data_IF_165929761304
#
_entry.id   IF_165929761304
#
_cell.length_a   1.000
_cell.length_b   1.000
_cell.length_c   1.000
_cell.angle_alpha   90.00
_cell.angle_beta   90.00
_cell.angle_gamma   90.00
#
_symmetry.space_group_name_H-M   'P 1'
#
loop_
_entity.id
_entity.type
_entity.pdbx_description
1 polymer ?
#
# COMPACT_ATOMS: atom_id res chain seq x y z
N UNK A 1 -8.09 3.07 18.19
CA UNK A 1 -7.39 3.70 17.36
C UNK A 1 -6.20 3.16 17.85
N UNK A 2 -5.74 3.35 16.44
CA UNK A 2 -3.93 3.12 16.39
C UNK A 2 -3.41 3.90 15.20
N UNK A 3 -2.40 4.36 15.50
CA UNK A 3 -1.63 5.30 14.46
C UNK A 3 -0.03 4.68 13.69
N UNK A 4 0.64 4.50 12.79
CA UNK A 4 1.65 3.96 12.74
C UNK A 4 2.53 4.60 11.17
N UNK A 5 3.60 4.61 11.71
CA UNK A 5 3.91 5.57 10.51
C UNK A 5 5.63 5.01 10.54
N UNK A 6 5.77 4.25 9.21
CA UNK A 6 7.16 3.98 8.90
C UNK A 6 7.47 4.78 7.59
N UNK A 7 9.45 4.59 7.94
CA UNK A 7 10.29 5.23 7.18
C UNK A 7 11.19 4.59 6.67
N UNK A 8 11.74 4.06 5.35
CA UNK A 8 12.69 3.17 5.20
C UNK A 8 13.61 3.70 4.07
N UNK A 9 15.03 3.63 4.23
CA UNK A 9 15.25 4.60 2.87
C UNK A 9 16.71 3.35 2.88
N UNK A 10 17.28 3.33 1.59
CA UNK A 10 18.57 2.72 1.72
C UNK A 10 19.54 3.53 1.91
N UNK A 11 20.59 3.04 2.27
CA UNK A 11 21.85 3.84 3.18
C UNK A 11 22.86 4.29 2.51
N UNK A 12 22.69 3.51 1.05
CA UNK A 12 23.54 4.01 -0.20
C UNK A 12 23.37 3.74 -1.53
N UNK A 13 23.52 4.14 -2.21
CA UNK A 13 23.06 3.66 -3.85
C UNK A 13 23.02 2.20 -4.27
N UNK A 14 22.31 1.68 -4.96
CA UNK A 14 21.85 0.07 -4.79
C UNK A 14 21.75 0.13 -6.94
N UNK A 15 22.59 -1.31 -7.10
CA UNK A 15 22.68 -0.99 -8.44
C UNK A 15 21.54 -2.30 -8.78
N UNK A 16 20.69 -1.45 -9.70
CA UNK A 16 19.53 -2.45 -10.29
C UNK A 16 20.01 -2.47 -11.51
N UNK A 17 19.37 -3.74 -12.37
CA UNK A 17 19.10 -4.00 -13.62
C UNK A 17 18.66 -3.13 -14.48
N UNK A 18 19.10 -2.43 -15.32
CA UNK A 18 18.07 -1.52 -16.32
C UNK A 18 17.75 -1.88 -17.33
N UNK A 19 17.51 -1.29 -18.58
CA UNK A 19 16.56 -1.82 -19.87
C UNK A 19 18.20 -2.15 -20.68
N UNK A 20 17.97 -3.62 -20.99
CA UNK A 20 19.09 -3.67 -22.14
C UNK A 20 20.79 -3.63 -20.97
N UNK A 21 21.54 -3.30 -21.68
CA UNK A 21 22.66 -3.25 -20.65
C UNK A 21 22.99 -2.51 -19.73
N UNK A 22 22.12 -1.22 -19.44
CA UNK A 22 22.24 -0.37 -18.73
C UNK A 22 22.06 -0.81 -17.24
N UNK A 23 22.87 -0.23 -16.51
CA UNK A 23 22.95 0.04 -14.87
C UNK A 23 22.27 0.89 -14.44
N UNK A 24 21.40 0.68 -13.18
CA UNK A 24 20.59 2.02 -12.65
C UNK A 24 21.50 2.13 -11.20
N UNK A 25 21.78 3.44 -10.88
CA UNK A 25 22.12 3.44 -9.37
C UNK A 25 20.80 4.11 -8.67
N UNK A 26 20.28 3.77 -7.46
CA UNK A 26 19.17 4.40 -7.31
C UNK A 26 19.24 4.34 -5.47
N UNK A 27 18.95 5.10 -5.50
CA UNK A 27 18.55 5.06 -3.39
C UNK A 27 17.16 5.03 -3.06
N UNK A 28 16.53 3.81 -3.07
CA UNK A 28 14.72 3.87 -3.35
C UNK A 28 14.73 4.62 -1.35
N UNK A 29 13.68 5.11 -1.21
CA UNK A 29 13.02 5.40 -0.12
C UNK A 29 11.30 4.84 0.02
N UNK A 30 10.93 4.96 1.00
CA UNK A 30 9.73 4.82 1.30
C UNK A 30 9.06 5.07 2.89
N UNK A 31 7.86 5.83 2.35
CA UNK A 31 6.94 6.42 3.53
C UNK A 31 5.82 5.87 3.71
N UNK A 32 5.19 4.98 5.10
CA UNK A 32 3.89 4.39 4.95
C UNK A 32 3.27 5.34 6.58
N UNK A 33 1.61 5.71 6.25
CA UNK A 33 1.56 5.97 7.66
C UNK A 33 -0.24 5.44 7.29
N UNK A 34 -0.60 4.75 8.95
CA UNK A 34 -1.52 4.75 8.86
C UNK A 34 -2.63 4.43 9.93
N UNK A 35 -3.59 4.69 9.67
CA UNK A 35 -4.75 4.97 11.01
C UNK A 35 -6.10 4.01 10.41
N UNK A 36 -5.58 3.17 12.03
CA UNK A 36 -6.81 1.76 12.36
C UNK A 36 -8.01 2.63 13.53
N UNK A 37 -8.95 2.18 13.46
CA UNK A 37 -9.86 2.13 14.55
C UNK A 37 -11.01 0.72 14.41
N UNK A 38 -11.76 0.69 15.29
CA UNK A 38 -12.29 -0.03 15.30
C UNK A 38 -13.96 0.83 16.28
N UNK A 39 -15.12 0.47 15.37
CA UNK A 39 -16.42 0.52 16.13
C UNK A 39 -17.40 -0.91 16.12
N UNK A 40 -18.10 -0.73 17.11
CA UNK A 40 -19.41 -1.29 16.74
C UNK A 40 -20.62 -0.68 16.13
N UNK A 41 -20.84 -1.67 15.21
CA UNK A 41 -21.88 -0.78 14.21
C UNK A 41 -23.01 -2.26 14.47
N UNK A 42 -24.45 -2.09 14.80
CA UNK A 42 -25.35 -2.80 14.84
C UNK A 42 -24.85 -4.38 15.51
N UNK A 43 -24.37 -4.54 16.63
CA UNK A 43 -23.89 -4.91 17.72
C UNK A 43 -22.78 -6.54 17.02
N UNK A 44 -21.91 -5.31 15.84
CA UNK A 44 -20.75 -6.42 14.67
C UNK A 44 -19.58 -5.27 15.44
N UNK A 45 -18.42 -5.98 15.61
CA UNK A 45 -17.46 -5.44 15.44
C UNK A 45 -17.21 -5.30 13.57
N UNK A 46 -16.38 -3.78 13.94
CA UNK A 46 -15.73 -3.78 12.56
C UNK A 46 -14.39 -2.76 12.94
N UNK A 47 -13.33 -3.45 12.12
CA UNK A 47 -12.26 -2.73 12.08
C UNK A 47 -12.44 -1.87 10.68
N UNK A 48 -11.92 -0.53 10.46
CA UNK A 48 -11.24 0.56 9.22
C UNK A 48 -10.07 0.58 9.71
N UNK A 49 -9.56 0.81 8.26
CA UNK A 49 -8.25 0.99 8.31
C UNK A 49 -7.96 2.18 7.21
N UNK A 50 -6.95 3.50 6.65
CA UNK A 50 -6.80 4.06 5.94
C UNK A 50 -5.13 3.88 6.38
N UNK A 51 -4.50 4.45 4.81
CA UNK A 51 -3.17 4.25 4.83
C UNK A 51 -2.52 5.37 3.66
N UNK A 52 -1.51 6.17 3.78
CA UNK A 52 -1.10 6.84 2.76
C UNK A 52 0.53 5.97 2.71
N UNK A 53 0.86 5.50 1.71
CA UNK A 53 2.32 5.19 1.09
C UNK A 53 2.87 6.44 -0.09
N UNK A 54 3.89 6.99 0.72
CA UNK A 54 4.57 7.30 -1.26
C UNK A 54 6.04 6.67 -1.02
N UNK A 55 6.65 6.75 -2.33
CA UNK A 55 7.98 6.27 -2.49
C UNK A 55 8.52 7.38 -3.03
N UNK A 56 9.88 7.15 -3.07
CA UNK A 56 10.88 7.93 -4.13
C UNK A 56 12.16 7.20 -4.54
N UNK A 57 12.50 7.49 -5.63
CA UNK A 57 13.56 6.39 -6.66
C UNK A 57 12.80 4.63 -6.66
N UNK A 58 11.52 4.26 -6.67
CA UNK A 58 11.26 3.17 -6.23
C UNK A 58 10.63 2.69 -7.49
N UNK A 59 11.15 3.61 -8.59
CA UNK A 59 9.76 3.37 -9.97
C UNK A 59 9.83 1.59 -10.40
N UNK A 60 9.40 1.08 -10.77
CA UNK A 60 9.51 -0.31 -11.67
C UNK A 60 8.98 -1.14 -10.30
N UNK A 61 8.88 -0.76 -8.89
CA UNK A 61 9.06 -1.73 -7.37
C UNK A 61 7.65 -1.17 -6.82
N UNK A 62 6.83 -0.10 -7.22
CA UNK A 62 6.04 -0.02 -6.13
C UNK A 62 5.77 1.55 -6.81
N UNK A 63 4.14 2.12 -6.28
CA UNK A 63 3.84 3.36 -7.55
C UNK A 63 4.35 4.51 -6.53
N UNK A 64 4.53 5.78 -6.80
CA UNK A 64 5.10 6.91 -6.18
C UNK A 64 4.11 6.93 -4.97
N UNK A 65 2.83 7.05 -5.18
CA UNK A 65 1.80 7.71 -4.33
C UNK A 65 0.51 6.31 -4.20
N UNK A 66 0.22 5.91 -2.82
CA UNK A 66 -1.03 4.92 -2.32
C UNK A 66 -1.77 5.52 -1.86
N UNK A 67 -3.24 5.56 -1.90
CA UNK A 67 -3.92 5.93 -0.86
C UNK A 67 -4.90 4.55 -0.93
N UNK A 68 -4.98 4.14 0.53
CA UNK A 68 -6.09 2.95 0.40
C UNK A 68 -7.06 3.20 1.94
N UNK A 69 -8.20 2.75 1.59
CA UNK A 69 -9.18 2.60 2.37
C UNK A 69 -9.71 0.88 2.67
N UNK A 70 -9.87 0.48 4.22
CA UNK A 70 -10.21 -0.74 3.84
C UNK A 70 -10.75 -0.99 4.89
N UNK A 71 -11.74 -2.10 5.35
CA UNK A 71 -12.09 -2.68 6.29
C UNK A 71 -13.01 -3.67 6.12
N UNK A 72 -13.31 -4.54 7.35
CA UNK A 72 -13.65 -5.63 7.86
C UNK A 72 -14.56 -5.73 9.11
N UNK A 73 -15.26 -7.32 8.54
CA UNK A 73 -15.90 -7.98 9.91
C UNK A 73 -15.55 -9.31 10.12
N UNK A 74 -15.66 -9.91 11.40
CA UNK A 74 -16.48 -11.16 11.67
C UNK A 74 -18.23 -11.46 10.89
N UNK A 75 -18.07 -12.41 10.14
CA UNK A 75 -19.85 -12.12 9.87
C UNK A 75 -20.33 -13.49 9.93
N UNK A 76 -19.55 -14.67 10.47
CA UNK A 76 -19.51 -16.28 11.14
C UNK A 76 -18.47 -16.14 11.92
N UNK A 77 -18.68 -16.91 13.35
CA UNK A 77 -17.73 -17.35 14.29
C UNK A 77 -16.49 -18.10 13.15
N UNK A 78 -15.48 -17.11 13.27
CA UNK A 78 -14.37 -18.01 12.65
C UNK A 78 -13.87 -17.65 11.02
N UNK A 79 -14.73 -16.58 11.09
CA UNK A 79 -15.43 -16.39 9.08
C UNK A 79 -15.15 -14.92 9.09
N UNK A 80 -14.42 -14.07 8.83
CA UNK A 80 -14.26 -12.68 8.41
C UNK A 80 -14.24 -12.05 6.94
N UNK A 81 -15.22 -11.38 6.66
CA UNK A 81 -15.28 -10.47 5.25
C UNK A 81 -14.34 -9.19 5.31
N UNK A 82 -13.41 -8.95 4.45
CA UNK A 82 -12.44 -7.69 4.72
C UNK A 82 -13.32 -6.92 3.03
N UNK A 83 -12.96 -5.60 2.70
CA UNK A 83 -13.29 -4.95 1.61
C UNK A 83 -11.82 -3.86 1.62
N UNK A 84 -11.19 -4.04 0.57
CA UNK A 84 -10.14 -2.97 0.35
C UNK A 84 -10.11 -2.19 -0.49
N UNK A 85 -10.19 -0.82 -1.08
CA UNK A 85 -9.95 -0.08 -2.53
C UNK A 85 -8.93 1.10 -2.31
N UNK A 86 -7.86 0.90 -3.21
CA UNK A 86 -6.77 1.77 -3.06
C UNK A 86 -6.35 2.46 -4.55
N UNK A 87 -6.21 3.92 -4.68
CA UNK A 87 -5.63 4.31 -6.07
C UNK A 87 -3.80 4.24 -5.87
N UNK A 88 -3.77 4.30 -6.84
CA UNK A 88 -1.91 4.21 -7.21
C UNK A 88 -1.97 5.15 -8.33
N UNK A 89 -0.60 6.17 -7.85
CA UNK A 89 -0.07 6.99 -8.99
C UNK A 89 1.27 6.42 -9.17
N UNK A 90 1.37 6.02 -10.58
CA UNK A 90 2.76 5.50 -10.90
C UNK A 90 4.12 7.20 -11.27
N UNK A 91 5.21 6.78 -10.88
CA UNK A 91 6.14 7.91 -11.42
C UNK A 91 6.10 8.14 -12.84
N UNK A 92 6.26 9.50 -13.08
CA UNK A 92 5.91 10.42 -14.20
C UNK A 92 7.33 9.56 -15.21
N UNK A 93 6.91 9.94 -16.78
CA UNK A 93 7.73 9.46 -17.47
C UNK A 93 9.70 9.58 -16.97
N UNK A 94 9.48 11.00 -17.04
CA UNK A 94 11.03 11.52 -16.42
C UNK A 94 11.92 11.01 -15.06
N UNK A 95 10.87 10.27 -14.40
CA UNK A 95 11.59 9.67 -13.03
C UNK A 95 11.45 7.69 -13.44
N UNK A 96 10.60 7.72 -15.06
CA UNK A 96 11.08 6.10 -15.28
C UNK A 96 9.87 5.27 -14.82
N UNK A 97 8.94 6.26 -14.66
CA UNK A 97 7.20 5.52 -14.69
C UNK A 97 6.53 5.63 -16.10
N UNK A 98 5.30 5.54 -15.85
CA UNK A 98 4.54 5.66 -17.02
C UNK A 98 3.48 7.26 -17.01
N UNK A 99 2.83 7.84 -16.06
CA UNK A 99 2.28 9.27 -15.41
C UNK A 99 0.97 8.59 -15.80
N UNK A 100 0.65 7.07 -15.50
CA UNK A 100 -0.29 6.29 -15.05
C UNK A 100 -1.18 6.36 -13.85
N UNK A 101 -2.18 6.33 -13.79
CA UNK A 101 -2.94 5.66 -12.28
C UNK A 101 -3.81 4.54 -12.68
N UNK A 102 -4.45 3.96 -11.18
CA UNK A 102 -5.24 2.52 -11.43
C UNK A 102 -5.74 2.54 -9.71
N UNK A 103 -7.25 2.81 -10.04
CA UNK A 103 -7.76 1.90 -8.65
C UNK A 103 -8.20 0.70 -8.79
N UNK A 104 -8.15 -0.01 -7.34
CA UNK A 104 -7.80 -1.58 -7.35
C UNK A 104 -9.16 -1.62 -5.86
N UNK A 105 -9.55 -3.00 -5.98
CA UNK A 105 -10.32 -3.41 -5.10
C UNK A 105 -10.29 -4.82 -4.63
N UNK A 106 -10.37 -4.88 -3.43
CA UNK A 106 -10.47 -6.21 -2.81
C UNK A 106 -11.44 -7.02 -2.35
N UNK A 107 -11.82 -7.84 -2.46
CA UNK A 107 -12.92 -8.41 -1.10
C UNK A 107 -12.17 -9.80 -0.77
N UNK A 108 -12.06 -10.06 0.22
CA UNK A 108 -11.58 -11.30 1.02
C UNK A 108 -12.45 -11.98 1.70
N UNK A 109 -13.02 -13.16 1.43
CA UNK A 109 -13.68 -14.10 2.51
C UNK A 109 -12.47 -15.03 3.05
N UNK A 110 -12.33 -15.21 4.66
CA UNK A 110 -11.28 -15.20 5.37
C UNK A 110 -11.85 -16.79 6.35
N UNK A 111 -11.32 -17.85 6.48
CA UNK A 111 -11.73 -18.85 7.59
C UNK A 111 -10.52 -19.73 8.31
N UNK A 112 -10.82 -19.33 8.94
CA UNK A 112 -9.77 -20.56 10.53
C UNK A 112 -10.60 -21.19 11.03
N UNK A 113 -9.79 -22.70 11.68
CA UNK A 113 -10.51 -23.79 11.63
C UNK A 113 -9.40 -24.19 12.66
#
# INVERSE_FOLDING_TARGET
MKIIAEYLTAVDDIEWAGPGPVTLERQPSALQVELDFAATIQQRQYTFGFAIQETDEAGGLSPEQRISIGGGTEIYPNVALTVEFWHDEDYDQADGGTDESTDNVVVQLAAAF
#
